data_IF_908392163734
#
_entry.id   IF_908392163734
#
_cell.length_a   1.000
_cell.length_b   1.000
_cell.length_c   1.000
_cell.angle_alpha   90.00
_cell.angle_beta   90.00
_cell.angle_gamma   90.00
#
_symmetry.space_group_name_H-M   'P 1'
#
loop_
_entity.id
_entity.type
_entity.pdbx_description
1 polymer ?
#
# COMPACT_ATOMS: atom_id res chain seq x y z
N UNK A 1 17.17 -33.73 -2.93
CA UNK A 1 17.95 -32.19 -2.92
C UNK A 1 17.01 -31.36 -2.08
N UNK A 2 17.04 -30.74 -1.24
CA UNK A 2 16.52 -29.51 -0.65
C UNK A 2 17.44 -28.16 -0.78
N UNK A 3 16.50 -27.38 -1.05
CA UNK A 3 17.17 -25.88 -0.83
C UNK A 3 15.96 -25.27 0.08
N UNK A 4 16.70 -25.12 1.21
CA UNK A 4 16.12 -24.34 2.49
C UNK A 4 16.37 -22.91 2.24
N UNK A 5 15.14 -22.18 2.07
CA UNK A 5 15.61 -20.84 2.36
C UNK A 5 15.11 -20.32 3.79
N UNK A 6 16.50 -19.56 4.25
CA UNK A 6 17.01 -19.15 5.60
C UNK A 6 16.24 -18.33 6.52
N UNK A 7 15.53 -18.71 7.51
CA UNK A 7 14.57 -18.12 8.73
C UNK A 7 15.46 -16.75 8.98
N UNK A 8 14.76 -15.80 9.75
CA UNK A 8 15.34 -14.80 9.89
C UNK A 8 15.14 -15.09 11.69
N UNK A 9 15.83 -14.60 12.30
CA UNK A 9 16.09 -15.16 13.73
C UNK A 9 16.97 -13.98 14.09
N UNK A 10 16.48 -13.00 14.20
CA UNK A 10 16.86 -11.40 14.89
C UNK A 10 16.73 -11.80 16.53
N UNK A 11 17.35 -11.99 17.20
CA UNK A 11 17.60 -12.30 18.57
C UNK A 11 17.34 -11.29 19.25
N UNK A 12 16.43 -10.37 19.37
CA UNK A 12 16.13 -9.29 20.06
C UNK A 12 16.59 -10.04 21.95
N UNK A 13 17.67 -9.68 22.46
CA UNK A 13 18.17 -9.79 24.15
C UNK A 13 17.72 -9.26 24.77
N UNK A 14 16.36 -8.97 25.65
CA UNK A 14 15.90 -9.00 26.48
C UNK A 14 16.70 -8.47 27.79
N UNK A 15 17.23 -7.95 28.07
CA UNK A 15 17.55 -7.01 29.72
C UNK A 15 16.74 -7.24 30.47
N UNK A 16 16.62 -8.18 31.87
CA UNK A 16 15.09 -8.04 32.76
C UNK A 16 15.94 -7.15 33.85
N UNK A 17 15.07 -6.23 34.43
CA UNK A 17 15.18 -5.58 35.23
C UNK A 17 13.75 -5.46 35.92
N UNK A 18 14.02 -6.72 37.39
CA UNK A 18 13.00 -7.37 38.24
C UNK A 18 12.04 -6.30 39.20
N UNK A 19 10.92 -6.53 38.88
CA UNK A 19 10.14 -6.57 40.38
C UNK A 19 8.22 -7.11 39.92
N UNK A 20 8.13 -8.19 40.83
CA UNK A 20 6.95 -8.72 41.29
C UNK A 20 5.79 -8.95 40.23
N UNK A 21 4.95 -9.89 40.32
CA UNK A 21 4.86 -10.81 40.81
C UNK A 21 3.11 -11.67 40.25
N UNK A 22 3.53 -13.20 40.54
CA UNK A 22 2.15 -13.95 41.07
C UNK A 22 1.09 -13.82 40.37
N UNK A 23 0.60 -14.72 39.49
CA UNK A 23 -0.69 -15.59 39.84
C UNK A 23 -0.22 -16.64 38.72
N UNK A 24 -0.88 -17.78 39.51
CA UNK A 24 -0.84 -18.89 38.64
C UNK A 24 -2.12 -19.42 37.30
N UNK A 25 -2.21 -19.62 36.34
CA UNK A 25 -3.17 -21.20 35.91
C UNK A 25 -2.62 -22.11 35.63
N UNK A 26 -2.23 -23.24 35.52
CA UNK A 26 -1.60 -24.21 34.88
C UNK A 26 -2.81 -24.75 34.33
N UNK A 27 -2.33 -25.06 32.72
CA UNK A 27 -3.13 -25.54 31.43
C UNK A 27 -2.87 -27.08 32.03
N UNK A 28 -3.57 -28.22 31.54
CA UNK A 28 -3.61 -29.78 32.08
C UNK A 28 -2.89 -30.06 30.65
N UNK A 29 -2.29 -30.92 30.42
CA UNK A 29 -1.12 -31.58 29.40
C UNK A 29 -2.52 -32.52 28.35
N UNK A 30 -3.52 -32.90 29.15
CA UNK A 30 -4.52 -33.55 28.19
C UNK A 30 -5.71 -32.32 27.17
N UNK A 31 -5.23 -30.95 26.98
CA UNK A 31 -5.38 -29.64 26.49
C UNK A 31 -4.40 -29.55 25.19
N UNK A 32 -2.90 -30.14 25.22
CA UNK A 32 -1.88 -29.85 24.31
C UNK A 32 -2.65 -31.18 23.19
N UNK A 33 -3.06 -32.13 23.46
CA UNK A 33 -3.17 -33.24 22.59
C UNK A 33 -4.56 -32.68 21.43
N UNK A 34 -5.58 -32.17 21.97
CA UNK A 34 -6.75 -32.16 20.97
C UNK A 34 -6.19 -30.94 20.03
N UNK A 35 -4.94 -30.04 20.23
CA UNK A 35 -4.31 -28.94 19.15
C UNK A 35 -4.12 -29.17 18.17
N UNK A 36 -3.67 -30.80 17.52
CA UNK A 36 -3.54 -31.06 16.30
C UNK A 36 -4.07 -31.20 15.36
N UNK A 37 -5.49 -30.90 15.60
CA UNK A 37 -6.25 -31.98 14.52
C UNK A 37 -7.53 -30.45 13.42
N UNK A 38 -7.33 -29.73 14.06
CA UNK A 38 -7.73 -28.42 13.59
C UNK A 38 -6.63 -27.27 12.62
N UNK A 39 -6.27 -27.68 11.91
CA UNK A 39 -4.72 -27.06 10.91
C UNK A 39 -4.93 -26.65 9.69
N UNK A 40 -6.71 -27.20 9.20
CA UNK A 40 -7.15 -26.47 8.33
C UNK A 40 -8.73 -26.19 8.05
N UNK A 41 -8.69 -24.80 8.85
CA UNK A 41 -9.28 -23.84 8.56
C UNK A 41 -8.47 -23.28 7.38
N UNK A 42 -9.35 -22.50 5.94
CA UNK A 42 -8.84 -21.92 5.25
C UNK A 42 -8.82 -20.30 5.96
N UNK A 43 -7.75 -19.94 6.26
CA UNK A 43 -7.64 -18.41 6.81
C UNK A 43 -8.83 -17.56 5.87
N UNK A 44 -9.76 -17.28 6.88
CA UNK A 44 -11.00 -16.28 6.75
C UNK A 44 -9.85 -15.03 5.83
N UNK A 45 -10.58 -15.19 4.50
CA UNK A 45 -10.59 -13.84 3.90
C UNK A 45 -10.54 -13.08 4.28
N UNK A 46 -9.50 -12.20 5.35
CA UNK A 46 -9.64 -10.54 6.08
C UNK A 46 -9.91 -9.98 4.77
N UNK A 47 -11.08 -10.70 3.94
CA UNK A 47 -11.32 -8.87 3.88
C UNK A 47 -11.61 -7.81 4.28
N UNK A 48 -10.27 -6.90 3.63
CA UNK A 48 -9.95 -6.27 4.63
C UNK A 48 -10.91 -5.10 4.02
N UNK A 49 -11.44 -5.17 5.40
CA UNK A 49 -12.56 -3.97 5.53
C UNK A 49 -11.84 -2.68 5.23
N UNK A 50 -11.44 -2.55 3.88
CA UNK A 50 -10.63 -1.39 3.92
C UNK A 50 -12.00 0.02 3.62
N UNK A 51 -12.10 0.38 4.70
CA UNK A 51 -13.31 1.52 5.24
C UNK A 51 -13.03 2.16 3.98
N UNK A 52 -14.42 2.18 3.26
CA UNK A 52 -14.69 2.74 2.28
C UNK A 52 -14.99 4.50 2.52
N UNK A 53 -14.07 4.67 2.77
CA UNK A 53 -14.21 6.28 3.22
C UNK A 53 -14.63 7.00 2.31
N UNK A 54 -16.11 7.55 2.19
CA UNK A 54 -16.18 8.13 0.73
C UNK A 54 -15.32 8.73 -0.26
N UNK A 55 -15.90 7.68 -1.06
CA UNK A 55 -15.27 8.02 -2.66
C UNK A 55 -15.87 9.35 -2.86
N UNK A 56 -14.99 10.53 -3.04
CA UNK A 56 -14.89 11.88 -3.89
C UNK A 56 -14.24 11.58 -5.12
N UNK A 57 -14.82 10.69 -5.93
CA UNK A 57 -14.15 10.71 -7.20
C UNK A 57 -13.16 11.82 -8.22
N UNK A 58 -11.94 11.92 -7.52
CA UNK A 58 -10.81 12.59 -8.64
C UNK A 58 -10.95 11.66 -9.31
N UNK A 59 -11.27 12.38 -10.60
CA UNK A 59 -10.99 12.05 -11.85
C UNK A 59 -10.03 12.91 -12.92
N UNK A 60 -8.94 12.81 -12.33
CA UNK A 60 -7.70 13.30 -13.49
C UNK A 60 -7.07 12.92 -14.33
N UNK A 61 -6.77 13.34 -15.83
CA UNK A 61 -5.54 12.06 -16.39
C UNK A 61 -4.42 11.90 -15.76
N UNK A 62 -3.81 11.07 -16.02
CA UNK A 62 -2.82 10.55 -15.50
C UNK A 62 -1.76 10.01 -16.62
N UNK A 63 -0.65 10.61 -16.61
CA UNK A 63 0.47 9.75 -17.50
C UNK A 63 1.03 9.39 -16.48
N UNK A 64 1.71 7.99 -16.91
CA UNK A 64 2.82 7.21 -16.18
C UNK A 64 3.81 6.85 -16.94
N UNK A 65 5.14 7.03 -16.97
CA UNK A 65 6.46 6.49 -17.21
C UNK A 65 6.97 5.98 -16.48
N UNK A 66 7.42 4.87 -16.76
CA UNK A 66 8.32 3.82 -16.16
C UNK A 66 9.53 4.11 -16.60
N UNK A 67 10.42 4.35 -15.76
CA UNK A 67 11.99 5.29 -15.34
C UNK A 67 12.78 3.79 -15.56
N UNK A 68 12.40 2.68 -15.81
CA UNK A 68 13.21 1.63 -16.20
C UNK A 68 13.17 1.08 -17.40
N UNK A 69 12.06 1.08 -17.40
CA UNK A 69 11.49 0.40 -18.91
C UNK A 69 11.13 1.31 -20.28
N UNK A 70 11.33 2.62 -19.56
CA UNK A 70 10.93 4.19 -20.66
C UNK A 70 8.81 3.88 -21.48
N UNK A 71 8.42 2.89 -20.39
CA UNK A 71 7.19 2.58 -21.21
C UNK A 71 6.25 3.40 -20.55
N UNK A 72 5.52 4.20 -21.53
CA UNK A 72 4.06 5.27 -21.02
C UNK A 72 3.25 4.64 -21.08
N UNK A 73 2.01 4.53 -20.21
CA UNK A 73 0.90 4.59 -20.53
C UNK A 73 0.22 5.83 -19.83
N UNK A 74 -1.37 6.19 -20.42
CA UNK A 74 -2.16 6.73 -19.86
C UNK A 74 -3.50 6.07 -19.30
N UNK A 75 -4.16 6.62 -18.25
CA UNK A 75 -4.84 6.48 -17.31
C UNK A 75 -5.85 7.57 -16.63
N UNK A 76 -6.52 7.20 -16.14
CA UNK A 76 -7.78 8.28 -15.15
C UNK A 76 -7.28 7.90 -13.71
N UNK A 77 -7.02 8.58 -12.54
CA UNK A 77 -7.15 8.77 -11.61
C UNK A 77 -8.44 8.12 -10.81
N UNK A 78 -8.82 7.35 -9.97
CA UNK A 78 -10.13 7.23 -9.16
C UNK A 78 -9.87 8.01 -7.68
N UNK A 79 -9.09 8.36 -7.19
CA UNK A 79 -8.47 8.48 -5.74
C UNK A 79 -7.38 9.43 -5.83
N UNK A 80 -6.99 10.72 -5.47
CA UNK A 80 -5.81 11.07 -5.23
C UNK A 80 -5.84 11.77 -3.76
N UNK A 81 -4.20 11.82 -3.18
CA UNK A 81 -3.90 12.26 -1.96
C UNK A 81 -2.37 13.19 -2.04
N UNK A 82 -2.48 13.52 -0.80
CA UNK A 82 -0.77 14.13 -1.21
C UNK A 82 0.35 13.77 -1.36
N UNK A 83 0.18 12.47 -0.72
CA UNK A 83 1.11 11.34 -0.90
C UNK A 83 1.12 10.14 -1.93
N UNK A 84 0.10 10.22 -2.47
CA UNK A 84 -0.11 9.28 -3.60
C UNK A 84 -1.26 9.06 -4.68
N UNK A 85 -1.84 8.01 -5.47
CA UNK A 85 -3.49 8.06 -6.04
C UNK A 85 -3.31 6.70 -6.46
N UNK A 86 -4.50 6.30 -7.18
CA UNK A 86 -4.99 5.03 -7.49
C UNK A 86 -5.25 5.43 -9.20
N UNK A 87 -4.21 4.99 -10.10
CA UNK A 87 -4.10 4.30 -11.59
C UNK A 87 -4.93 3.13 -11.96
N UNK A 88 -6.27 4.08 -12.42
CA UNK A 88 -7.19 3.09 -13.79
C UNK A 88 -6.19 2.90 -15.07
N UNK A 89 -6.09 1.33 -14.96
CA UNK A 89 -5.58 1.44 -16.25
C UNK A 89 -5.48 -0.32 -16.51
N UNK A 90 -5.89 -0.88 -18.13
CA UNK A 90 -5.59 -2.30 -18.23
C UNK A 90 -4.20 -2.34 -17.85
N UNK A 91 -3.64 -2.37 -18.55
CA UNK A 91 -2.09 -2.76 -18.36
C UNK A 91 -1.17 -1.73 -17.24
N UNK A 92 -1.33 -2.23 -15.62
CA UNK A 92 -0.94 -1.72 -14.54
C UNK A 92 0.61 -1.65 -14.94
N UNK A 93 1.68 -1.35 -14.03
CA UNK A 93 3.48 -1.47 -13.88
C UNK A 93 3.35 -2.70 -12.77
N UNK A 94 4.57 -3.38 -12.77
CA UNK A 94 4.70 -4.34 -11.26
C UNK A 94 4.56 -3.30 -10.35
N UNK A 95 4.17 -4.28 -9.51
CA UNK A 95 4.74 -3.73 -7.50
C UNK A 95 6.65 -3.31 -7.82
N UNK A 96 6.38 -2.32 -7.20
CA UNK A 96 7.61 -1.72 -6.70
C UNK A 96 8.51 -0.59 -7.71
N UNK A 97 8.04 -0.81 -9.40
CA UNK A 97 8.34 -0.20 -10.43
C UNK A 97 8.08 1.48 -10.18
N UNK A 98 9.13 2.05 -10.42
CA UNK A 98 9.21 3.24 -10.67
C UNK A 98 9.35 4.65 -11.53
N UNK A 99 8.30 5.09 -11.58
CA UNK A 99 7.77 6.41 -12.72
C UNK A 99 7.40 7.39 -12.54
N UNK A 100 7.78 8.41 -13.19
CA UNK A 100 7.40 9.83 -13.52
C UNK A 100 5.75 10.02 -13.91
N UNK A 101 5.26 10.77 -12.88
CA UNK A 101 3.82 11.02 -13.14
C UNK A 101 3.66 12.36 -13.70
N UNK A 102 2.77 12.30 -14.72
CA UNK A 102 2.08 13.90 -14.92
C UNK A 102 0.41 13.68 -14.73
N UNK A 103 0.04 15.05 -13.87
CA UNK A 103 -1.32 14.49 -13.75
C UNK A 103 -1.92 15.99 -13.84
N UNK A 104 -3.19 15.95 -14.53
CA UNK A 104 -3.80 16.98 -15.25
C UNK A 104 -5.02 16.70 -14.90
N UNK A 105 -5.46 17.83 -14.17
CA UNK A 105 -6.85 18.25 -14.37
C UNK A 105 -7.32 19.94 -14.67
N UNK A 106 -8.32 19.55 -15.19
CA UNK A 106 -9.46 20.88 -15.58
C UNK A 106 -7.69 21.66 -16.55
N UNK A 107 -7.30 23.11 -15.74
CA UNK A 107 -6.08 23.83 -17.28
C UNK A 107 -4.98 24.04 -15.84
N UNK A 108 -4.85 22.78 -14.75
CA UNK A 108 -3.43 22.78 -14.36
C UNK A 108 -2.97 21.22 -14.23
N UNK A 109 -1.81 21.11 -14.64
CA UNK A 109 -1.22 19.83 -14.21
C UNK A 109 -0.16 19.62 -13.34
N UNK A 110 0.47 18.70 -12.29
CA UNK A 110 1.45 18.22 -12.00
C UNK A 110 2.37 17.42 -12.24
N UNK A 111 3.85 17.45 -12.03
CA UNK A 111 4.91 16.05 -12.42
C UNK A 111 5.24 15.92 -10.43
N UNK A 112 5.21 14.56 -10.98
CA UNK A 112 6.32 14.09 -9.68
C UNK A 112 6.43 12.65 -10.01
N UNK A 113 7.80 12.36 -8.97
CA UNK A 113 7.86 10.60 -9.04
C UNK A 113 6.99 9.75 -8.36
N UNK A 114 6.90 8.54 -8.56
CA UNK A 114 6.75 7.61 -7.35
C UNK A 114 6.86 6.38 -7.52
N UNK A 115 6.35 5.40 -6.58
CA UNK A 115 6.63 3.92 -6.89
C UNK A 115 5.35 3.49 -6.56
N UNK A 116 5.30 1.91 -7.54
CA UNK A 116 3.73 1.45 -7.55
C UNK A 116 3.77 0.84 -6.22
N UNK A 117 3.20 0.93 -5.05
CA UNK A 117 2.51 0.19 -3.95
C UNK A 117 1.82 -0.99 -4.14
N UNK A 118 1.30 -1.34 -4.84
CA UNK A 118 0.70 -2.79 -5.40
C UNK A 118 -0.32 -2.11 -6.86
N UNK A 119 -0.80 -3.35 -7.37
CA UNK A 119 -1.06 -3.45 -8.59
C UNK A 119 -2.02 -4.55 -8.52
N UNK A 120 -3.44 -3.88 -8.92
CA UNK A 120 -4.71 -4.90 -9.68
C UNK A 120 -4.93 -5.11 -11.20
N UNK A 121 -4.45 -6.38 -11.26
CA UNK A 121 -4.81 -7.20 -12.75
C UNK A 121 -5.44 -6.88 -13.49
N UNK A 122 -5.45 -6.15 -14.35
CA UNK A 122 -6.22 -5.42 -15.58
C UNK A 122 -7.63 -4.45 -15.16
N UNK A 123 -7.27 -3.88 -13.77
CA UNK A 123 -8.02 -2.72 -13.13
C UNK A 123 -6.79 -1.69 -12.59
N UNK A 124 -6.02 -1.60 -12.62
CA UNK A 124 -5.07 -0.90 -11.94
C UNK A 124 -3.96 -0.59 -10.54
N UNK A 125 -3.37 0.39 -10.54
CA UNK A 125 -2.38 0.23 -9.90
C UNK A 125 -2.48 1.32 -8.59
N UNK A 126 -1.77 1.15 -7.67
CA UNK A 126 -1.77 2.45 -6.21
C UNK A 126 -0.44 3.05 -6.62
N UNK A 127 0.03 4.36 -6.33
CA UNK A 127 1.37 4.60 -6.81
C UNK A 127 1.74 5.47 -5.33
N UNK A 128 2.75 5.86 -5.02
CA UNK A 128 2.94 6.57 -3.42
C UNK A 128 4.27 7.33 -3.98
N UNK A 129 3.77 8.42 -4.14
CA UNK A 129 4.88 9.77 -4.34
C UNK A 129 6.07 9.90 -3.90
N UNK A 130 7.26 9.76 -4.46
CA UNK A 130 8.30 9.86 -3.65
C UNK A 130 8.89 11.31 -4.12
N UNK A 131 9.20 11.84 -5.04
CA UNK A 131 9.59 13.74 -5.06
C UNK A 131 8.54 14.28 -6.21
N UNK A 132 8.64 15.44 -5.27
CA UNK A 132 8.06 16.22 -6.30
C UNK A 132 8.69 17.60 -6.03
N UNK A 133 8.54 19.10 -6.76
CA UNK A 133 8.72 20.00 -6.62
C UNK A 133 8.06 20.84 -5.87
N UNK A 134 8.10 21.46 -5.40
CA UNK A 134 7.37 22.61 -4.32
C UNK A 134 6.25 23.31 -5.01
N UNK A 135 6.83 23.49 -6.41
CA UNK A 135 5.97 24.29 -6.76
C UNK A 135 4.89 23.21 -7.37
N UNK A 136 5.08 21.77 -7.93
CA UNK A 136 4.22 21.26 -8.42
C UNK A 136 3.20 21.04 -7.01
N UNK A 137 3.88 20.71 -5.83
CA UNK A 137 3.39 20.20 -4.64
C UNK A 137 2.27 21.31 -4.05
N UNK A 138 2.38 22.53 -4.56
CA UNK A 138 1.67 23.98 -3.86
C UNK A 138 0.23 23.52 -5.15
N UNK A 139 0.80 23.02 -6.30
CA UNK A 139 -0.37 22.84 -7.41
C UNK A 139 -1.37 21.10 -6.37
N UNK A 140 -0.81 20.60 -6.06
CA UNK A 140 -1.24 19.29 -5.62
C UNK A 140 -2.28 19.76 -3.93
N UNK A 141 -1.37 20.62 -3.43
CA UNK A 141 -2.13 21.26 -2.02
C UNK A 141 -3.11 21.95 -2.54
N UNK A 142 -3.68 22.90 -3.15
CA UNK A 142 -4.49 23.65 -3.72
C UNK A 142 -5.52 22.95 -4.19
N UNK A 143 -5.15 21.87 -5.22
CA UNK A 143 -6.24 20.92 -5.61
C UNK A 143 -6.90 20.39 -4.04
N UNK A 144 -6.20 19.68 -3.21
CA UNK A 144 -6.89 19.01 -2.55
C UNK A 144 -7.78 19.66 -0.98
N UNK A 145 -7.66 21.29 -1.03
CA UNK A 145 -8.04 22.37 -0.61
C UNK A 145 -9.50 22.71 -1.00
N UNK A 146 -9.41 22.56 -2.39
CA UNK A 146 -10.77 22.83 -3.68
C UNK A 146 -11.56 21.48 -3.15
N UNK A 147 -11.03 20.75 -3.39
CA UNK A 147 -11.88 18.88 -3.02
C UNK A 147 -12.26 18.98 -1.39
N UNK A 148 -11.65 19.15 -0.38
CA UNK A 148 -12.09 19.31 1.23
C UNK A 148 -13.09 19.97 1.55
N UNK A 149 -13.83 20.94 0.72
CA UNK A 149 -14.92 22.15 1.17
C UNK A 149 -16.17 21.70 0.39
N UNK A 150 -16.45 20.36 -0.02
CA UNK A 150 -17.79 20.32 -0.29
C UNK A 150 -18.51 18.98 0.23
#
# INVERSE_FOLDING_TARGET
MNITLVQARERFTLRPHARGGSRSNTWRLSDVQNLFHLSERPLAEERIERHRATRQPFVATVVVTDVESEKRITGHTSELSLFGCYVKTATPFAHGARGRLIIAHKAQKFTTFGKVAYTVANEGMGIVFTLMESHDQAILEEWMDQFRTR
#
